data_IF_195600822033
#
_entry.id   IF_195600822033
#
_cell.length_a   1.000
_cell.length_b   1.000
_cell.length_c   1.000
_cell.angle_alpha   90.00
_cell.angle_beta   90.00
_cell.angle_gamma   90.00
#
_symmetry.space_group_name_H-M   'P 1'
#
loop_
_entity.id
_entity.type
_entity.pdbx_description
1 polymer ?
#
# COMPACT_ATOMS: atom_id res chain seq x y z
N UNK A 1 -8.09 6.53 0.20
CA UNK A 1 -6.77 7.71 0.12
C UNK A 1 -7.05 8.89 0.12
N UNK A 2 -5.99 9.49 -0.64
CA UNK A 2 -6.38 11.09 -0.66
C UNK A 2 -6.93 10.64 -2.35
N UNK A 3 -6.07 9.87 -3.10
CA UNK A 3 -7.03 9.24 -4.17
C UNK A 3 -8.29 8.06 -4.43
N UNK A 4 -9.03 8.76 -5.26
CA UNK A 4 -10.50 8.51 -4.94
C UNK A 4 -11.29 8.52 -6.32
N UNK A 5 -11.77 7.20 -6.21
CA UNK A 5 -12.06 7.03 -7.73
C UNK A 5 -13.79 6.45 -7.39
N UNK A 6 -14.96 7.01 -7.97
CA UNK A 6 -16.11 6.99 -7.89
C UNK A 6 -16.89 5.62 -8.38
N UNK A 7 -16.13 5.20 -9.81
CA UNK A 7 -16.18 3.88 -10.09
C UNK A 7 -15.42 2.74 -9.48
N UNK A 8 -14.49 2.55 -8.24
CA UNK A 8 -14.17 2.14 -7.35
C UNK A 8 -14.03 2.74 -5.70
N UNK A 9 -15.58 2.41 -5.50
CA UNK A 9 -15.17 3.37 -3.93
C UNK A 9 -14.63 3.03 -2.38
N UNK A 10 -15.00 1.65 -2.49
CA UNK A 10 -14.13 0.99 -1.59
C UNK A 10 -12.30 0.43 -1.77
N UNK A 11 -11.61 0.15 -1.00
CA UNK A 11 -10.42 -0.03 -0.75
C UNK A 11 -10.30 -1.33 -0.91
N UNK A 12 -9.54 -1.66 -1.96
CA UNK A 12 -8.95 -3.24 -2.34
C UNK A 12 -7.61 -3.31 -2.27
N UNK A 13 -7.60 -4.14 -0.60
CA UNK A 13 -6.24 -4.84 -0.41
C UNK A 13 -5.96 -5.62 -0.84
N UNK A 14 -6.21 -6.84 -1.48
CA UNK A 14 -5.95 -7.79 -1.99
C UNK A 14 -5.54 -7.80 -3.48
N UNK A 15 -5.98 -6.37 -4.46
CA UNK A 15 -5.38 -6.11 -5.72
C UNK A 15 -4.52 -5.26 -5.73
N UNK A 16 -4.91 -4.20 -4.71
CA UNK A 16 -4.31 -2.34 -4.77
C UNK A 16 -3.76 -2.23 -3.72
N UNK A 17 -3.11 -3.32 -2.51
CA UNK A 17 -1.87 -2.77 -1.26
C UNK A 17 -0.83 -2.95 -2.14
N UNK A 18 -0.54 -2.14 -3.10
CA UNK A 18 1.39 -1.81 -3.20
C UNK A 18 1.42 -0.96 -4.08
N UNK A 19 2.88 -0.42 -3.76
CA UNK A 19 3.21 0.94 -4.41
C UNK A 19 3.23 0.83 -6.13
N UNK A 20 2.52 1.94 -6.58
CA UNK A 20 2.76 2.36 -7.96
C UNK A 20 4.25 2.62 -8.40
N UNK A 21 4.78 2.56 -9.34
CA UNK A 21 6.07 2.68 -9.77
C UNK A 21 5.86 3.47 -11.41
N UNK A 22 6.46 4.50 -11.67
CA UNK A 22 6.25 5.47 -12.67
C UNK A 22 7.46 5.45 -13.54
N UNK A 23 7.65 4.59 -14.70
CA UNK A 23 9.07 5.06 -15.62
C UNK A 23 8.28 5.73 -17.30
N UNK A 24 9.36 6.52 -17.19
CA UNK A 24 9.15 7.54 -18.58
C UNK A 24 10.24 6.77 -19.42
N UNK A 25 10.17 6.71 -20.85
CA UNK A 25 11.37 6.53 -21.73
C UNK A 25 11.68 8.34 -21.84
N UNK A 26 12.47 7.89 -23.40
CA UNK A 26 12.79 9.29 -23.66
C UNK A 26 12.03 9.59 -24.68
N UNK A 27 11.18 8.64 -25.51
CA UNK A 27 10.27 8.99 -26.45
C UNK A 27 8.74 9.45 -25.92
N UNK A 28 8.49 9.34 -24.36
CA UNK A 28 7.45 10.10 -23.86
C UNK A 28 6.65 8.68 -23.30
N UNK A 29 6.96 7.71 -23.38
CA UNK A 29 6.02 6.50 -22.88
C UNK A 29 5.69 6.37 -21.64
N UNK A 30 5.26 6.09 -20.76
CA UNK A 30 4.72 5.79 -19.51
C UNK A 30 4.67 4.40 -19.26
N UNK A 31 5.59 3.61 -18.69
CA UNK A 31 5.71 2.31 -17.87
C UNK A 31 5.03 2.14 -16.62
N UNK A 32 4.62 1.62 -15.88
CA UNK A 32 4.11 1.43 -14.37
C UNK A 32 4.26 0.14 -14.57
N UNK A 33 5.44 -0.09 -12.67
CA UNK A 33 5.40 -1.49 -12.30
C UNK A 33 4.94 -1.17 -11.32
N UNK A 34 4.93 -2.42 -10.27
CA UNK A 34 4.31 -2.30 -8.99
C UNK A 34 5.11 -2.79 -8.09
N UNK A 35 5.83 -2.42 -6.81
CA UNK A 35 6.07 -3.54 -5.64
C UNK A 35 5.02 -3.37 -4.48
N UNK A 36 4.91 -4.56 -3.87
CA UNK A 36 4.80 -4.87 -2.38
C UNK A 36 4.50 -3.76 -1.46
N UNK A 37 4.06 -3.67 -0.70
CA UNK A 37 4.01 -2.73 0.63
C UNK A 37 4.88 -3.96 1.86
N UNK A 38 6.26 -3.01 2.48
CA UNK A 38 6.76 -4.05 3.60
C UNK A 38 6.05 -4.26 4.71
N UNK A 39 5.43 -5.10 4.98
CA UNK A 39 5.09 -5.64 6.24
C UNK A 39 5.92 -6.37 7.28
N UNK A 40 6.57 -6.13 7.69
CA UNK A 40 7.78 -6.60 8.68
C UNK A 40 8.15 -5.51 9.55
N UNK A 41 7.88 -5.42 10.58
CA UNK A 41 8.68 -4.35 11.37
C UNK A 41 10.14 -4.21 11.34
N UNK A 42 10.86 -3.54 12.10
CA UNK A 42 12.08 -3.76 12.43
C UNK A 42 12.60 -4.24 14.09
N UNK A 43 11.27 -3.84 14.99
CA UNK A 43 11.35 -4.55 16.08
C UNK A 43 10.56 -5.80 16.83
N UNK A 44 10.66 -6.40 17.06
CA UNK A 44 9.77 -7.62 17.58
C UNK A 44 9.19 -7.14 18.61
N UNK A 45 7.58 -8.19 18.67
CA UNK A 45 6.65 -7.84 20.10
C UNK A 45 7.32 -7.72 21.48
N UNK A 46 8.31 -9.36 21.69
CA UNK A 46 9.36 -8.91 22.47
C UNK A 46 10.45 -7.91 23.09
N UNK A 47 11.08 -7.65 22.12
CA UNK A 47 11.57 -6.52 22.08
C UNK A 47 11.18 -4.60 21.88
N UNK A 48 10.25 -5.17 22.37
CA UNK A 48 8.50 -3.28 22.57
C UNK A 48 8.28 -3.31 21.14
N UNK A 49 8.51 -4.24 20.01
CA UNK A 49 7.45 -3.49 19.03
C UNK A 49 6.35 -4.05 19.55
N UNK A 50 5.15 -3.72 18.17
CA UNK A 50 3.84 -3.54 17.98
C UNK A 50 3.21 -4.74 17.57
N UNK A 51 2.49 -5.33 17.99
CA UNK A 51 1.84 -6.83 17.68
C UNK A 51 0.93 -6.04 16.52
N UNK A 52 1.27 -7.35 15.29
CA UNK A 52 0.80 -7.27 13.99
C UNK A 52 -0.88 -7.12 13.93
N UNK A 53 -1.24 -7.85 14.52
CA UNK A 53 -3.05 -7.82 14.72
C UNK A 53 -3.34 -6.44 15.01
N UNK A 54 -2.73 -5.46 15.87
CA UNK A 54 -3.28 -3.99 16.04
C UNK A 54 -3.03 -3.41 15.05
N UNK A 55 -1.64 -3.44 14.06
CA UNK A 55 -1.55 -2.77 12.41
C UNK A 55 -2.06 -2.98 11.73
N UNK A 56 -2.93 -4.41 11.41
CA UNK A 56 -3.49 -5.22 10.78
C UNK A 56 -4.33 -4.14 10.01
N UNK A 57 -4.50 -4.19 8.08
CA UNK A 57 -5.01 -3.49 7.35
C UNK A 57 -6.62 -3.55 7.88
N UNK A 58 -7.23 -2.56 8.29
CA UNK A 58 -9.19 -2.28 8.60
C UNK A 58 -9.57 -0.94 7.88
N UNK A 59 -10.83 -0.71 7.48
CA UNK A 59 -11.21 0.60 7.26
C UNK A 59 -11.37 1.46 8.43
N UNK A 60 -10.62 2.66 8.16
CA UNK A 60 -10.32 3.84 8.05
C UNK A 60 -11.98 4.70 7.96
N UNK A 61 -12.21 4.66 9.30
CA UNK A 61 -13.20 5.59 9.96
C UNK A 61 -13.26 6.96 10.32
N UNK A 62 -13.32 7.92 10.21
CA UNK A 62 -13.20 9.67 11.07
C UNK A 62 -13.91 9.45 12.34
#
# INVERSE_FOLDING_TARGET
GAHAREDYPERDDKNWRKHTLSHLSKDGKVTLSYRPVHVEPLTSEADGGIDLKRIAPKKRVY
#
